data_IF_642132165897
#
_entry.id   IF_642132165897
#
_cell.length_a   1.000
_cell.length_b   1.000
_cell.length_c   1.000
_cell.angle_alpha   90.00
_cell.angle_beta   90.00
_cell.angle_gamma   90.00
#
_symmetry.space_group_name_H-M   'P 1'
#
loop_
_entity.id
_entity.type
_entity.pdbx_description
1 polymer ?
#
# COMPACT_ATOMS: atom_id res chain seq x y z
N UNK A 1 0.67 10.77 -7.95
CA UNK A 1 0.42 9.32 -7.63
C UNK A 1 -1.26 8.95 -8.38
N UNK A 2 -1.79 8.52 -9.22
CA UNK A 2 -2.99 8.30 -9.50
C UNK A 2 -3.30 7.13 -8.56
N UNK A 3 -5.20 6.78 -8.98
CA UNK A 3 -5.44 5.79 -8.78
C UNK A 3 -5.15 4.77 -9.39
N UNK A 4 -5.23 3.61 -9.34
CA UNK A 4 -4.50 2.49 -10.16
C UNK A 4 -2.93 2.60 -10.67
N UNK A 5 -2.30 3.48 -9.64
CA UNK A 5 -0.71 3.55 -9.52
C UNK A 5 -0.41 2.89 -8.64
N UNK A 6 1.13 1.47 -8.90
CA UNK A 6 1.21 0.33 -8.66
C UNK A 6 2.54 1.43 -7.62
N UNK A 7 2.54 1.00 -6.19
CA UNK A 7 3.36 1.76 -5.52
C UNK A 7 3.80 1.01 -3.89
N UNK A 8 5.02 1.08 -4.24
CA UNK A 8 5.79 0.46 -2.99
C UNK A 8 5.98 0.94 -1.81
N UNK A 9 5.72 0.15 -0.63
CA UNK A 9 5.68 0.82 0.79
C UNK A 9 6.39 0.09 1.56
N UNK A 10 7.05 -0.17 3.09
CA UNK A 10 7.54 -0.81 3.85
C UNK A 10 6.35 -0.57 4.84
N UNK A 11 6.08 -1.84 5.33
CA UNK A 11 5.01 -2.21 6.27
C UNK A 11 5.85 -2.92 7.40
N UNK A 12 6.12 -3.19 9.00
CA UNK A 12 6.39 -3.74 9.72
C UNK A 12 8.06 -4.17 9.32
N UNK A 13 9.03 -3.48 8.62
CA UNK A 13 10.02 -3.72 7.95
C UNK A 13 10.29 -4.35 6.31
N UNK A 14 8.86 -5.21 5.97
CA UNK A 14 9.13 -5.42 4.71
C UNK A 14 8.34 -4.50 3.80
N UNK A 15 8.72 -4.98 2.81
CA UNK A 15 8.88 -4.11 1.87
C UNK A 15 7.74 -4.49 0.90
N UNK A 16 6.02 -4.01 0.38
CA UNK A 16 5.29 -4.28 -0.30
C UNK A 16 5.11 -3.65 -1.41
N UNK A 17 4.33 -3.75 -2.31
CA UNK A 17 3.75 -3.66 -3.50
C UNK A 17 2.26 -3.70 -3.42
N UNK A 18 1.85 -2.56 -3.48
CA UNK A 18 0.19 -2.45 -4.09
C UNK A 18 -0.21 -1.66 -4.98
N UNK A 19 -1.47 -1.61 -5.20
CA UNK A 19 -2.04 -0.07 -5.62
C UNK A 19 -2.96 0.65 -5.10
N UNK A 20 -2.84 1.92 -5.47
CA UNK A 20 -3.97 2.87 -4.87
C UNK A 20 -5.72 2.76 -5.36
N UNK A 21 -6.44 2.50 -4.49
CA UNK A 21 -7.54 1.94 -4.68
C UNK A 21 -7.80 3.33 -4.48
N UNK A 22 -7.16 4.44 -3.67
CA UNK A 22 -8.19 5.77 -2.99
C UNK A 22 -7.24 6.88 -2.55
N UNK A 23 -7.15 8.17 -3.54
CA UNK A 23 -6.32 8.97 -3.02
C UNK A 23 -6.86 9.85 -1.93
N UNK A 24 -6.31 10.08 -0.75
CA UNK A 24 -6.30 11.29 0.20
C UNK A 24 -5.40 12.44 0.23
N UNK A 25 -5.63 13.41 0.97
CA UNK A 25 -4.79 14.66 0.82
C UNK A 25 -3.83 14.11 1.63
N UNK A 26 -3.08 13.44 2.65
CA UNK A 26 -2.09 13.37 3.07
C UNK A 26 -1.66 12.00 3.03
N UNK A 27 -2.54 10.81 2.02
CA UNK A 27 -2.14 9.45 2.31
C UNK A 27 -2.67 9.20 1.50
N UNK A 28 -2.48 7.38 1.23
CA UNK A 28 -3.17 6.74 -0.31
C UNK A 28 -3.41 5.25 0.86
N UNK A 29 -4.91 5.40 0.13
CA UNK A 29 -5.68 3.75 0.20
C UNK A 29 -4.81 2.89 -0.72
N UNK A 30 -4.17 2.15 -0.08
CA UNK A 30 -3.21 1.22 -1.34
C UNK A 30 -4.19 -0.40 -0.99
N UNK A 31 -4.39 -1.02 -2.05
CA UNK A 31 -4.89 -2.24 -2.14
C UNK A 31 -4.08 -3.13 -2.21
N UNK A 32 -2.85 -4.17 -1.27
CA UNK A 32 -1.87 -5.08 -1.54
C UNK A 32 -2.54 -6.75 -1.81
N UNK A 33 -1.99 -7.36 -2.32
CA UNK A 33 -2.24 -8.39 -1.59
C UNK A 33 -0.96 -9.22 -1.40
N UNK A 34 -0.94 -10.00 -0.22
CA UNK A 34 -0.33 -10.82 0.08
C UNK A 34 -0.71 -11.93 0.33
N UNK A 35 0.97 -12.63 -0.07
CA UNK A 35 1.26 -14.61 0.01
C UNK A 35 0.98 -14.88 1.77
N UNK A 36 1.61 -13.68 2.19
CA UNK A 36 1.54 -13.94 3.77
C UNK A 36 0.19 -14.04 4.86
N UNK A 37 -0.22 -15.17 4.85
CA UNK A 37 -1.44 -15.39 5.77
C UNK A 37 -1.84 -14.34 7.17
N UNK A 38 -0.63 -13.91 7.58
CA UNK A 38 -0.18 -12.65 8.57
C UNK A 38 -0.95 -11.24 8.17
N UNK A 39 -0.29 -11.14 7.31
CA UNK A 39 -0.97 -9.76 6.64
C UNK A 39 -2.00 -9.84 6.01
N UNK A 40 -2.61 -10.97 5.49
CA UNK A 40 -3.90 -10.80 4.61
C UNK A 40 -4.55 -10.90 6.28
N UNK A 41 -4.71 -11.45 7.35
CA UNK A 41 -5.79 -11.60 8.37
C UNK A 41 -5.46 -10.36 9.19
N UNK A 42 -4.17 -9.26 9.32
CA UNK A 42 -4.01 -8.26 9.96
C UNK A 42 -4.30 -6.85 9.18
N UNK A 43 -4.17 -6.90 7.85
CA UNK A 43 -4.46 -5.53 6.73
C UNK A 43 -5.88 -5.75 6.15
N UNK A 44 -5.89 -7.43 6.12
CA UNK A 44 -7.29 -6.93 5.00
C UNK A 44 -6.98 -6.75 3.33
N UNK A 45 -5.63 -6.80 3.01
CA UNK A 45 -5.25 -6.65 2.14
C UNK A 45 -5.35 -5.14 1.76
N UNK A 46 -5.70 -4.52 2.65
CA UNK A 46 -5.58 -2.70 2.21
C UNK A 46 -4.98 -2.17 3.69
N UNK A 47 -4.63 -0.87 3.08
CA UNK A 47 -3.44 -0.45 4.39
C UNK A 47 -3.59 1.31 3.76
N UNK A 48 -3.72 2.07 4.79
CA UNK A 48 -4.09 3.59 4.35
C UNK A 48 -2.04 3.94 5.01
N UNK A 49 -1.37 4.29 3.40
CA UNK A 49 0.20 4.62 3.98
C UNK A 49 0.18 6.33 3.61
N UNK A 50 0.99 7.40 4.73
CA UNK A 50 1.28 8.48 4.01
C UNK A 50 1.81 8.57 3.16
N UNK A 51 2.14 9.61 2.27
CA UNK A 51 2.13 10.01 0.97
C UNK A 51 3.67 10.19 0.95
N UNK A 52 4.35 10.48 2.12
CA UNK A 52 5.70 10.52 2.30
C UNK A 52 6.53 9.22 2.45
N UNK A 53 5.85 8.02 2.96
CA UNK A 53 5.97 6.66 2.73
C UNK A 53 6.09 5.96 1.91
N UNK A 54 5.07 6.39 0.46
CA UNK A 54 4.96 5.76 -0.65
C UNK A 54 5.96 5.80 -1.44
N UNK A 55 6.55 4.89 -1.84
CA UNK A 55 7.60 5.15 -3.52
C UNK A 55 6.81 4.96 -4.63
N UNK A 56 6.70 5.39 -5.94
CA UNK A 56 5.91 4.89 -6.55
C UNK A 56 7.18 4.01 -7.53
N UNK A 57 6.39 2.68 -7.69
CA UNK A 57 6.90 2.14 -8.60
C UNK A 57 7.05 1.82 -10.49
N UNK A 58 7.89 2.33 -11.08
CA UNK A 58 7.72 2.73 -12.90
C UNK A 58 7.37 1.33 -13.44
#
# INVERSE_FOLDING_TARGET
MEIGSHVQFVLEDKTYIGEIAKVYVNSYLITFKSDDPAIVDKYHNKVIISQKQVQAVK
#
